data_IF_865676369738
#
_entry.id   IF_865676369738
#
_cell.length_a   1.000
_cell.length_b   1.000
_cell.length_c   1.000
_cell.angle_alpha   90.00
_cell.angle_beta   90.00
_cell.angle_gamma   90.00
#
_symmetry.space_group_name_H-M   'P 1'
#
loop_
_entity.id
_entity.type
_entity.pdbx_description
1 polymer ?
#
# COMPACT_ATOMS: atom_id res chain seq x y z
N UNK A 1 20.35 5.72 14.44
CA UNK A 1 19.44 6.20 13.24
C UNK A 1 18.72 5.26 13.09
N UNK A 2 17.14 4.93 13.56
CA UNK A 2 16.38 3.63 13.13
C UNK A 2 16.15 3.95 11.39
N UNK A 3 16.86 2.44 10.92
CA UNK A 3 16.64 2.69 9.29
C UNK A 3 15.38 1.88 9.62
N UNK A 4 14.09 2.67 8.50
CA UNK A 4 12.70 2.37 8.44
C UNK A 4 13.25 1.48 7.24
N UNK A 5 13.08 -0.37 7.78
CA UNK A 5 13.32 -1.24 7.58
C UNK A 5 11.71 -1.51 6.01
N UNK A 6 12.02 -0.96 5.03
CA UNK A 6 10.82 -0.91 4.19
C UNK A 6 10.93 -2.47 3.58
N UNK A 7 9.40 -2.93 3.97
CA UNK A 7 9.30 -4.20 3.90
C UNK A 7 9.72 -4.43 2.34
N UNK A 8 10.04 -5.31 2.17
CA UNK A 8 10.44 -5.89 0.60
C UNK A 8 9.01 -6.72 -0.01
N UNK A 9 7.93 -6.12 -1.00
CA UNK A 9 6.90 -6.97 -1.29
C UNK A 9 7.28 -7.89 -1.81
N UNK A 10 6.85 -9.13 -2.12
CA UNK A 10 7.46 -10.05 -2.61
C UNK A 10 6.65 -9.88 -4.16
N UNK A 11 6.58 -9.33 -5.47
CA UNK A 11 6.27 -8.83 -6.40
C UNK A 11 5.48 -9.62 -7.19
N UNK A 12 5.24 -11.01 -6.42
CA UNK A 12 3.88 -11.84 -6.84
C UNK A 12 2.88 -11.62 -5.82
N UNK A 13 2.40 -9.86 -6.82
CA UNK A 13 1.04 -9.42 -5.94
C UNK A 13 -0.18 -10.05 -5.88
N UNK A 14 -0.70 -10.08 -4.78
CA UNK A 14 -2.09 -10.62 -4.11
C UNK A 14 -3.33 -11.12 -5.02
N UNK A 15 -2.87 -11.71 -5.72
CA UNK A 15 -4.48 -12.29 -6.29
C UNK A 15 -5.47 -11.80 -5.67
N UNK A 16 -5.46 -12.32 -4.16
CA UNK A 16 -6.62 -12.49 -3.02
C UNK A 16 -7.80 -10.79 -2.91
N UNK A 17 -6.93 -9.73 -3.14
CA UNK A 17 -7.66 -8.72 -3.14
C UNK A 17 -8.09 -8.16 -4.45
N UNK A 18 -7.94 -8.93 -5.36
CA UNK A 18 -8.82 -8.72 -6.76
C UNK A 18 -10.23 -8.87 -6.69
N UNK A 19 -10.80 -9.95 -6.07
CA UNK A 19 -11.96 -10.41 -6.36
C UNK A 19 -12.77 -9.37 -5.32
N UNK A 20 -11.87 -9.22 -4.10
CA UNK A 20 -12.37 -8.03 -3.19
C UNK A 20 -13.19 -6.77 -4.30
N UNK A 21 -11.78 -6.30 -4.69
CA UNK A 21 -12.21 -5.37 -5.48
C UNK A 21 -13.34 -5.34 -6.61
N UNK A 22 -13.56 -6.75 -7.02
CA UNK A 22 -14.73 -6.07 -7.66
C UNK A 22 -16.42 -6.12 -7.89
N UNK A 23 -16.25 -6.44 -5.95
CA UNK A 23 -17.87 -5.87 -5.80
C UNK A 23 -17.85 -4.05 -5.40
N UNK A 24 -16.27 -3.61 -5.41
CA UNK A 24 -16.80 -2.03 -4.95
C UNK A 24 -16.76 -1.27 -5.77
N UNK A 25 -17.25 -1.49 -6.99
CA UNK A 25 -17.72 -0.15 -8.01
C UNK A 25 -19.16 -0.76 -8.62
N UNK A 26 -20.20 0.54 -7.83
CA UNK A 26 -20.92 1.41 -8.36
C UNK A 26 -20.84 1.77 -9.51
N UNK A 27 -21.81 2.41 -10.69
CA UNK A 27 -21.79 3.03 -11.85
C UNK A 27 -21.73 4.67 -11.26
N UNK A 28 -21.70 5.48 -10.64
CA UNK A 28 -22.61 6.74 -10.64
C UNK A 28 -21.69 7.68 -9.39
N UNK A 29 -20.36 8.36 -9.60
CA UNK A 29 -19.46 9.09 -9.18
C UNK A 29 -18.55 9.87 -9.57
N UNK A 30 -19.70 10.97 -9.77
CA UNK A 30 -18.85 12.16 -10.90
C UNK A 30 -17.60 12.81 -10.31
N UNK A 31 -16.62 12.28 -9.54
CA UNK A 31 -15.59 12.74 -8.77
C UNK A 31 -14.18 12.55 -9.39
N UNK A 32 -14.41 13.05 -11.06
CA UNK A 32 -13.65 13.27 -12.40
C UNK A 32 -12.00 13.92 -11.91
N UNK A 33 -12.65 14.80 -11.21
CA UNK A 33 -11.15 15.62 -10.98
C UNK A 33 -10.51 15.49 -9.94
N UNK A 34 -10.71 14.07 -9.12
CA UNK A 34 -9.61 13.64 -8.12
C UNK A 34 -9.00 12.39 -8.17
N UNK A 35 -9.54 11.81 -9.32
CA UNK A 35 -8.64 10.95 -10.04
C UNK A 35 -7.55 11.29 -11.04
N UNK A 36 -7.37 12.88 -11.40
CA UNK A 36 -6.48 12.94 -12.11
C UNK A 36 -5.06 12.70 -11.82
N UNK A 37 -4.83 11.42 -12.10
CA UNK A 37 -3.30 11.69 -11.87
C UNK A 37 -1.96 12.53 -12.01
N UNK A 38 -1.45 12.76 -11.06
CA UNK A 38 -0.39 14.10 -11.66
C UNK A 38 0.63 14.38 -13.21
N UNK A 39 0.50 12.75 -13.21
CA UNK A 39 1.17 12.84 -14.95
C UNK A 39 0.05 12.95 -15.76
N UNK A 40 -1.19 12.59 -15.95
CA UNK A 40 -1.92 13.03 -16.60
C UNK A 40 -2.23 14.52 -16.84
N UNK A 41 -2.15 15.29 -15.53
CA UNK A 41 -2.02 16.90 -15.64
C UNK A 41 -0.90 17.25 -15.98
N UNK A 42 0.58 16.50 -15.83
CA UNK A 42 1.75 17.04 -16.87
C UNK A 42 1.92 16.63 -17.93
N UNK A 43 0.89 15.57 -18.16
CA UNK A 43 0.71 15.27 -19.95
C UNK A 43 -0.25 16.13 -20.46
N UNK A 44 -1.21 16.76 -19.80
CA UNK A 44 -2.33 18.11 -20.11
C UNK A 44 -1.40 19.18 -20.46
N UNK A 45 -0.49 19.41 -19.51
CA UNK A 45 0.09 20.70 -19.41
C UNK A 45 1.33 20.84 -20.29
N UNK A 46 1.60 19.66 -20.92
CA UNK A 46 2.58 19.28 -22.16
C UNK A 46 2.02 19.29 -23.55
N UNK A 47 1.13 19.07 -23.34
CA UNK A 47 0.15 19.05 -24.77
C UNK A 47 -0.36 20.42 -25.25
N UNK A 48 -1.15 21.34 -24.20
CA UNK A 48 -1.14 23.00 -24.13
C UNK A 48 0.18 23.76 -24.64
N UNK A 49 0.95 23.27 -24.21
CA UNK A 49 2.40 24.06 -24.43
C UNK A 49 2.61 23.09 -26.20
N UNK A 50 2.61 22.24 -26.33
CA UNK A 50 2.71 22.07 -27.70
C UNK A 50 2.07 22.70 -28.93
N UNK A 51 0.34 22.90 -28.25
CA UNK A 51 -0.49 23.49 -29.10
C UNK A 51 -0.16 25.24 -29.46
N UNK A 52 0.51 25.67 -28.28
CA UNK A 52 0.81 27.18 -28.19
C UNK A 52 1.92 27.51 -29.29
N UNK A 53 2.92 26.48 -29.25
CA UNK A 53 3.44 26.41 -30.21
C UNK A 53 3.56 26.30 -31.82
N UNK A 54 2.35 25.67 -32.26
CA UNK A 54 1.62 25.13 -33.46
C UNK A 54 1.19 26.45 -33.84
N UNK A 55 0.31 26.94 -32.90
CA UNK A 55 -0.49 28.79 -32.90
C UNK A 55 0.95 30.04 -33.65
N UNK A 56 1.86 29.88 -33.34
CA UNK A 56 2.52 31.16 -34.27
C UNK A 56 3.18 30.38 -35.28
N UNK A 57 3.04 31.95 -36.39
CA UNK A 57 3.96 31.34 -37.99
C UNK A 57 5.45 31.53 -37.68
N UNK A 58 5.49 30.23 -38.57
CA UNK A 58 6.80 30.12 -38.91
C UNK A 58 7.65 30.92 -39.62
N UNK A 59 8.67 31.34 -38.89
CA UNK A 59 10.09 32.33 -39.66
C UNK A 59 11.23 31.14 -39.39
N UNK A 60 11.76 30.93 -40.35
CA UNK A 60 13.07 30.36 -40.13
C UNK A 60 14.20 31.20 -40.73
N UNK A 61 15.45 30.76 -40.35
CA UNK A 61 16.90 31.39 -39.03
C UNK A 61 17.61 31.87 -39.82
N UNK A 62 18.56 32.91 -38.71
CA UNK A 62 19.60 33.20 -38.84
C UNK A 62 20.15 33.55 -37.64
N UNK A 63 21.02 32.92 -37.47
CA UNK A 63 22.37 33.47 -36.40
C UNK A 63 22.95 34.55 -36.10
N UNK A 64 23.43 35.10 -34.96
CA UNK A 64 24.26 35.65 -34.79
C UNK A 64 24.78 35.83 -33.28
N UNK A 65 26.02 35.46 -32.80
CA UNK A 65 26.58 36.16 -31.26
C UNK A 65 26.32 37.67 -31.60
N UNK A 66 26.26 38.38 -30.25
CA UNK A 66 27.22 38.95 -29.94
C UNK A 66 26.24 40.07 -28.47
N UNK A 67 27.29 39.57 -27.33
CA UNK A 67 27.52 41.33 -26.75
C UNK A 67 27.07 42.18 -26.41
N UNK A 68 26.25 42.37 -24.91
CA UNK A 68 26.74 43.29 -23.92
C UNK A 68 26.13 44.69 -24.11
N UNK A 69 25.89 45.07 -22.59
CA UNK A 69 25.56 46.65 -22.45
C UNK A 69 24.88 47.53 -22.98
N UNK A 70 23.79 48.45 -22.31
CA UNK A 70 24.11 49.10 -21.05
C UNK A 70 23.52 49.90 -20.35
N UNK A 71 23.21 50.00 -19.31
CA UNK A 71 22.18 50.90 -18.57
C UNK A 71 21.50 52.22 -19.31
N UNK A 72 19.82 52.05 -18.23
CA UNK A 72 19.75 52.86 -16.91
C UNK A 72 19.07 53.94 -16.59
N UNK A 73 17.68 53.95 -16.11
CA UNK A 73 17.03 55.11 -15.65
C UNK A 73 15.56 54.43 -15.10
N UNK A 74 15.78 54.53 -13.65
CA UNK A 74 14.82 55.26 -12.62
C UNK A 74 13.54 55.75 -12.63
N UNK A 75 12.93 55.34 -11.68
CA UNK A 75 11.70 55.28 -11.74
C UNK A 75 11.33 55.12 -10.09
N UNK A 76 11.04 55.99 -9.31
CA UNK A 76 10.48 55.44 -7.42
C UNK A 76 9.16 55.25 -7.25
N UNK A 77 9.79 54.49 -6.30
CA UNK A 77 8.26 54.18 -5.08
C UNK A 77 9.23 53.56 -3.53
N UNK A 78 9.46 54.55 -2.87
CA UNK A 78 9.64 54.13 -1.09
C UNK A 78 8.57 53.17 -0.62
N UNK A 79 8.62 52.47 0.01
CA UNK A 79 8.63 52.22 1.29
C UNK A 79 9.23 51.00 2.77
N UNK A 80 10.13 51.71 3.72
CA UNK A 80 10.55 51.54 4.88
C UNK A 80 11.22 50.08 5.19
N UNK A 81 12.79 50.43 5.84
CA UNK A 81 13.33 49.46 6.20
C UNK A 81 13.06 49.31 7.81
N UNK A 82 14.15 47.79 8.05
CA UNK A 82 14.31 47.57 9.27
C UNK A 82 15.55 46.99 8.92
N UNK A 83 16.47 47.35 9.54
CA UNK A 83 18.35 46.43 10.03
C UNK A 83 17.98 45.31 10.25
N UNK A 84 19.11 44.53 10.11
CA UNK A 84 20.63 44.70 10.29
C UNK A 84 21.64 43.42 9.57
N UNK A 85 23.01 44.25 8.99
CA UNK A 85 24.18 43.55 9.41
C UNK A 85 24.07 41.95 8.81
N UNK A 86 25.27 40.98 8.32
CA UNK A 86 26.68 41.65 7.43
C UNK A 86 27.07 40.34 6.59
N UNK A 87 27.08 40.30 5.15
CA UNK A 87 28.57 40.17 4.76
C UNK A 87 29.12 38.74 5.22
N UNK A 88 30.08 37.78 4.63
CA UNK A 88 30.52 38.10 3.08
C UNK A 88 30.94 36.31 2.83
N UNK A 89 30.59 35.59 1.65
CA UNK A 89 31.18 35.76 0.45
C UNK A 89 32.28 34.39 0.41
N UNK A 90 32.45 34.06 -0.54
CA UNK A 90 33.13 33.30 -1.69
C UNK A 90 33.63 31.12 -0.82
N UNK A 91 32.77 30.52 -2.05
CA UNK A 91 33.43 30.83 -3.16
C UNK A 91 34.00 29.11 -3.42
N UNK A 92 33.83 28.12 -4.43
CA UNK A 92 34.35 27.85 -5.22
C UNK A 92 34.69 26.19 -5.37
N UNK A 93 33.67 25.83 -6.07
CA UNK A 93 34.35 24.42 -7.14
C UNK A 93 34.18 23.01 -7.33
N UNK A 94 32.43 22.32 -7.73
CA UNK A 94 33.08 21.68 -9.11
C UNK A 94 33.79 20.20 -8.70
N UNK A 95 32.85 19.14 -8.52
CA UNK A 95 33.26 18.08 -9.82
C UNK A 95 31.78 16.88 -9.13
N UNK A 96 31.49 16.71 -10.83
CA UNK A 96 30.92 15.58 -10.76
C UNK A 96 30.95 14.27 -10.86
N UNK A 97 30.36 13.50 -10.10
CA UNK A 97 30.33 12.18 -10.29
C UNK A 97 29.60 11.34 -9.95
N UNK A 98 28.29 10.35 -11.14
CA UNK A 98 28.26 9.72 -10.89
C UNK A 98 28.09 8.32 -9.97
N UNK A 99 26.79 7.82 -9.84
CA UNK A 99 25.63 6.93 -9.15
C UNK A 99 26.95 5.34 -9.35
N UNK A 100 27.41 4.95 -8.49
CA UNK A 100 27.69 3.88 -8.33
C UNK A 100 27.31 3.55 -7.10
N UNK A 101 27.28 1.77 -7.36
CA UNK A 101 26.34 0.81 -6.54
C UNK A 101 26.85 -0.13 -6.39
N UNK A 102 27.73 -0.03 -5.02
CA UNK A 102 28.32 -1.66 -4.63
C UNK A 102 27.84 -1.03 -2.76
N UNK A 103 27.47 -2.39 -2.92
CA UNK A 103 27.06 -3.12 -1.13
C UNK A 103 28.24 -3.83 -0.44
N UNK A 104 29.61 -3.00 -0.32
CA UNK A 104 30.00 -3.58 1.08
C UNK A 104 30.16 -2.95 2.19
N UNK A 105 29.59 -3.08 3.14
CA UNK A 105 29.41 -3.14 4.79
C UNK A 105 30.86 -1.78 4.78
N UNK A 106 30.46 -0.52 5.05
CA UNK A 106 31.03 0.74 5.83
C UNK A 106 31.18 0.50 7.48
N UNK A 107 31.87 -0.81 7.65
CA UNK A 107 32.74 -0.70 8.86
C UNK A 107 33.19 0.74 9.25
N UNK A 108 33.09 1.66 10.13
CA UNK A 108 33.57 2.62 10.31
C UNK A 108 34.96 2.73 10.14
N UNK A 109 35.40 2.93 9.03
CA UNK A 109 36.88 3.00 9.20
C UNK A 109 37.46 4.64 10.04
N UNK A 110 38.22 4.89 10.65
CA UNK A 110 38.59 5.25 11.75
C UNK A 110 37.95 5.11 12.88
N UNK A 111 38.02 3.79 13.65
CA UNK A 111 38.67 4.09 14.98
C UNK A 111 39.81 3.80 15.21
N UNK A 112 41.28 3.74 14.67
CA UNK A 112 42.41 3.14 14.78
C UNK A 112 42.40 3.43 16.53
N UNK A 113 42.51 1.91 17.11
CA UNK A 113 42.55 1.86 18.40
C UNK A 113 43.21 2.98 19.49
N UNK A 114 42.98 3.97 19.93
CA UNK A 114 43.68 4.89 20.48
C UNK A 114 44.43 3.26 21.48
N UNK A 115 45.80 3.77 22.19
CA UNK A 115 45.99 2.84 23.39
C UNK A 115 45.16 2.55 24.10
N UNK A 116 45.66 1.23 24.94
CA UNK A 116 45.01 0.74 25.76
C UNK A 116 44.75 1.58 26.60
N UNK A 117 45.11 2.21 27.75
CA UNK A 117 45.34 3.26 28.24
C UNK A 117 44.48 4.37 28.26
N UNK A 118 44.17 4.78 26.65
CA UNK A 118 43.59 5.92 26.38
C UNK A 118 41.78 5.75 26.58
N UNK A 119 41.24 7.44 27.43
CA UNK A 119 40.22 7.29 27.89
C UNK A 119 39.01 6.70 26.58
N UNK A 120 38.00 6.43 27.09
CA UNK A 120 36.59 6.33 25.95
C UNK A 120 36.06 7.64 25.77
N UNK A 121 36.05 7.99 24.82
CA UNK A 121 35.51 9.08 24.50
C UNK A 121 33.86 8.50 23.92
N UNK A 122 32.97 9.28 24.16
CA UNK A 122 31.49 9.25 24.52
C UNK A 122 30.75 10.53 23.78
N UNK A 123 30.09 10.16 22.83
CA UNK A 123 28.91 11.74 23.02
C UNK A 123 28.32 12.28 23.46
N UNK A 124 28.31 13.57 23.79
CA UNK A 124 27.36 14.22 24.70
C UNK A 124 25.87 14.43 24.09
N UNK A 125 25.87 14.22 22.41
CA UNK A 125 24.69 14.44 21.87
C UNK A 125 23.51 12.80 22.05
N UNK A 126 24.29 11.91 23.29
CA UNK A 126 23.18 10.90 23.74
C UNK A 126 23.13 11.04 25.39
N UNK A 127 21.60 11.46 25.67
CA UNK A 127 21.30 12.04 26.81
C UNK A 127 21.18 10.04 27.67
N UNK A 128 22.58 10.51 28.84
CA UNK A 128 22.34 9.32 29.74
C UNK A 128 21.11 8.51 29.82
N UNK A 129 20.88 7.55 30.42
CA UNK A 129 20.09 6.63 30.79
C UNK A 129 19.95 6.96 32.42
N UNK A 130 18.93 7.25 32.95
CA UNK A 130 18.17 7.76 34.42
C UNK A 130 18.22 6.22 34.46
N UNK A 131 17.91 5.14 34.61
CA UNK A 131 17.55 3.32 34.88
C UNK A 131 19.10 2.90 34.72
N UNK A 132 19.93 2.60 35.40
CA UNK A 132 21.13 1.21 35.32
C UNK A 132 20.38 -0.01 35.00
N UNK A 133 21.04 -0.31 33.56
CA UNK A 133 20.67 -1.65 33.22
C UNK A 133 21.36 -2.81 34.46
N UNK A 134 21.01 -3.55 35.21
CA UNK A 134 21.39 -4.47 35.46
C UNK A 134 21.58 -6.07 35.15
N UNK A 135 22.64 -6.78 34.72
CA UNK A 135 22.93 -7.69 34.22
C UNK A 135 22.33 -8.81 34.96
N UNK A 136 20.94 -9.82 34.06
CA UNK A 136 20.06 -10.49 34.90
C UNK A 136 18.89 -10.48 35.11
N UNK A 137 18.75 -8.91 35.18
CA UNK A 137 17.10 -8.37 35.94
C UNK A 137 16.38 -8.04 34.63
N UNK A 138 15.64 -8.85 34.22
CA UNK A 138 14.87 -8.52 32.51
C UNK A 138 14.61 -6.73 32.89
N UNK A 139 14.85 -6.01 32.27
CA UNK A 139 14.04 -4.33 32.00
C UNK A 139 12.54 -4.89 31.56
N UNK A 140 12.09 -3.47 31.96
CA UNK A 140 10.85 -2.96 31.46
C UNK A 140 10.46 -2.91 29.88
N UNK A 141 11.61 -3.21 29.58
CA UNK A 141 11.64 -3.17 28.14
C UNK A 141 11.49 -4.75 27.52
N UNK A 142 12.39 -5.70 28.15
CA UNK A 142 12.46 -7.03 28.21
C UNK A 142 10.69 -8.23 28.76
N UNK A 143 10.14 -7.79 29.75
CA UNK A 143 9.12 -7.67 30.25
C UNK A 143 8.25 -6.83 29.05
N UNK A 144 7.14 -8.03 28.23
CA UNK A 144 6.33 -7.47 26.97
C UNK A 144 5.85 -6.42 27.63
N UNK A 145 5.62 -4.91 26.35
CA UNK A 145 4.98 -3.90 27.16
C UNK A 145 3.93 -3.60 27.38
N UNK A 146 2.87 -5.00 27.72
CA UNK A 146 1.65 -5.57 27.99
C UNK A 146 2.05 -6.24 29.23
N UNK A 147 1.65 -5.66 30.55
CA UNK A 147 1.82 -7.08 31.88
C UNK A 147 0.24 -7.51 31.49
N UNK A 148 -0.44 -7.02 30.82
CA UNK A 148 -1.86 -7.58 30.70
C UNK A 148 -1.62 -8.68 30.13
N UNK A 149 -2.13 -9.97 30.69
CA UNK A 149 -2.24 -11.40 30.87
C UNK A 149 -2.81 -11.48 28.95
N UNK A 150 -4.32 -11.39 28.79
CA UNK A 150 -4.37 -11.23 27.45
C UNK A 150 -3.11 -10.97 26.47
N UNK A 151 -2.26 -10.19 26.92
CA UNK A 151 -1.32 -9.93 25.81
C UNK A 151 -0.40 -10.58 26.14
N UNK A 152 -0.15 -11.08 26.82
CA UNK A 152 1.14 -12.35 27.52
C UNK A 152 1.78 -12.82 25.97
N UNK A 153 2.43 -12.85 25.29
CA UNK A 153 3.03 -14.09 24.90
C UNK A 153 3.25 -15.52 25.13
N UNK A 154 3.15 -15.64 26.66
CA UNK A 154 2.98 -17.01 27.12
C UNK A 154 2.10 -17.86 26.74
N UNK A 155 0.80 -17.35 26.35
CA UNK A 155 -0.23 -17.90 26.06
C UNK A 155 -0.28 -18.22 24.05
N UNK A 156 0.71 -17.56 23.59
CA UNK A 156 0.65 -18.24 22.55
C UNK A 156 -0.52 -17.17 21.07
N UNK A 157 -0.66 -17.97 19.75
CA UNK A 157 -1.21 -17.18 19.15
C UNK A 157 -2.94 -17.90 19.33
N UNK A 158 -3.91 -17.18 19.13
CA UNK A 158 -5.20 -17.56 19.08
C UNK A 158 -5.11 -18.45 17.92
N UNK A 159 -6.21 -19.70 18.04
CA UNK A 159 -6.37 -20.62 17.07
C UNK A 159 -7.87 -20.09 16.34
N UNK A 160 -7.53 -19.37 15.34
CA UNK A 160 -8.35 -18.72 14.34
C UNK A 160 -9.51 -19.34 13.88
N UNK A 161 -9.57 -20.92 13.55
CA UNK A 161 -10.45 -21.60 13.50
C UNK A 161 -11.41 -22.18 14.77
N UNK A 162 -10.85 -22.17 15.82
CA UNK A 162 -11.68 -22.69 17.00
C UNK A 162 -12.72 -21.34 17.04
N UNK A 163 -12.08 -19.82 17.19
CA UNK A 163 -12.69 -18.30 17.53
C UNK A 163 -13.70 -18.31 16.46
N UNK A 164 -13.55 -18.98 15.29
CA UNK A 164 -14.30 -19.00 14.19
C UNK A 164 -16.12 -19.53 14.16
N UNK A 165 -15.72 -21.16 15.21
CA UNK A 165 -16.78 -21.80 15.14
C UNK A 165 -16.93 -21.38 16.56
N UNK A 166 -16.25 -20.53 17.69
CA UNK A 166 -17.04 -20.48 19.20
C UNK A 166 -17.79 -19.05 18.50
N UNK A 167 -17.70 -17.80 17.63
CA UNK A 167 -18.36 -17.03 17.51
C UNK A 167 -18.96 -17.11 16.03
N UNK A 168 -19.53 -18.67 15.39
CA UNK A 168 -19.96 -18.43 14.45
C UNK A 168 -21.46 -17.45 14.50
N UNK A 169 -22.12 -17.72 15.63
CA UNK A 169 -23.23 -16.75 15.90
C UNK A 169 -23.15 -15.52 15.39
N UNK A 170 -22.27 -15.19 15.79
CA UNK A 170 -21.96 -13.31 15.11
C UNK A 170 -22.46 -13.00 13.76
N UNK A 171 -22.65 -13.92 12.58
CA UNK A 171 -22.31 -13.76 11.40
C UNK A 171 -24.49 -14.06 11.66
N UNK A 172 -24.97 -14.64 12.04
CA UNK A 172 -26.64 -13.90 12.22
C UNK A 172 -27.16 -12.83 12.70
N UNK A 173 -26.08 -12.70 13.57
CA UNK A 173 -26.69 -10.85 14.87
C UNK A 173 -26.15 -10.30 12.99
N UNK A 174 -24.61 -10.37 11.93
CA UNK A 174 -24.65 -9.39 11.28
C UNK A 174 -25.57 -9.03 10.19
N UNK A 175 -26.28 -10.28 9.76
CA UNK A 175 -27.00 -10.64 8.81
C UNK A 175 -28.56 -10.04 8.90
N UNK A 176 -29.14 -10.49 10.63
CA UNK A 176 -29.99 -9.48 10.77
C UNK A 176 -29.77 -7.50 10.94
N UNK A 177 -28.90 -7.26 11.66
CA UNK A 177 -28.77 -6.06 10.62
C UNK A 177 -28.54 -5.41 9.90
N UNK A 178 -27.90 -6.19 8.91
CA UNK A 178 -27.59 -5.70 7.29
C UNK A 178 -29.44 -5.97 7.13
N UNK A 179 -30.04 -6.65 7.52
CA UNK A 179 -32.00 -6.24 7.19
C UNK A 179 -32.62 -5.59 7.41
N UNK A 180 -32.49 -5.75 8.90
CA UNK A 180 -33.10 -3.74 9.72
C UNK A 180 -32.77 -2.40 8.92
N UNK A 181 -31.30 -2.20 8.68
CA UNK A 181 -30.55 -1.43 8.30
C UNK A 181 -31.26 -1.25 6.87
N UNK A 182 -31.40 -2.10 6.11
CA UNK A 182 -32.29 -2.26 4.82
C UNK A 182 -33.59 -2.30 4.84
N UNK A 183 -34.51 -2.08 5.44
CA UNK A 183 -35.58 -1.83 6.00
C UNK A 183 -35.74 -1.02 6.00
N UNK A 184 -35.02 -0.10 7.85
CA UNK A 184 -35.16 1.45 7.48
C UNK A 184 -35.05 2.59 6.39
N UNK A 185 -34.18 1.85 5.39
CA UNK A 185 -33.92 2.82 4.32
C UNK A 185 -34.91 2.38 3.57
N UNK A 186 -35.26 1.21 3.16
CA UNK A 186 -36.44 0.86 2.37
C UNK A 186 -38.05 1.88 2.62
N UNK A 187 -38.63 1.79 4.00
CA UNK A 187 -39.68 2.08 5.10
C UNK A 187 -39.47 3.96 4.50
N UNK A 188 -40.29 4.69 3.52
CA UNK A 188 -40.48 5.95 3.70
C UNK A 188 -40.62 6.72 4.52
N UNK A 189 -40.92 6.42 5.71
CA UNK A 189 -41.46 7.18 7.10
C UNK A 189 -39.95 7.53 8.15
N UNK A 190 -39.04 5.90 7.38
CA UNK A 190 -38.11 6.13 8.85
C UNK A 190 -37.17 7.00 7.92
N UNK A 191 -36.99 6.98 6.36
CA UNK A 191 -36.41 7.35 6.09
C UNK A 191 -36.35 8.89 5.96
N UNK A 192 -37.70 9.60 5.40
CA UNK A 192 -38.18 11.03 5.62
C UNK A 192 -38.02 11.87 6.48
N UNK A 193 -37.44 11.16 7.70
CA UNK A 193 -37.43 11.48 9.12
C UNK A 193 -35.48 11.50 9.25
N UNK A 194 -35.37 10.62 8.42
CA UNK A 194 -33.39 10.82 8.44
C UNK A 194 -33.24 12.16 7.82
N UNK A 195 -31.77 12.06 8.04
CA UNK A 195 -31.28 13.32 7.00
C UNK A 195 -30.42 12.88 5.91
N UNK A 196 -30.28 13.27 4.81
CA UNK A 196 -29.42 12.59 4.16
C UNK A 196 -28.04 11.76 4.17
N UNK A 197 -27.51 12.90 5.12
CA UNK A 197 -26.35 12.59 5.57
C UNK A 197 -26.14 11.04 6.47
N UNK A 198 -27.53 11.28 7.37
CA UNK A 198 -27.40 9.75 7.92
C UNK A 198 -28.33 8.81 6.98
N UNK A 199 -28.62 8.77 5.82
CA UNK A 199 -29.33 7.92 4.75
C UNK A 199 -27.90 7.68 4.08
N UNK A 200 -26.73 8.32 3.45
CA UNK A 200 -25.45 7.82 3.45
C UNK A 200 -24.88 6.87 4.45
N UNK A 201 -24.72 7.79 5.15
CA UNK A 201 -23.64 7.31 6.54
C UNK A 201 -24.53 5.07 6.72
N UNK A 202 -25.81 5.46 6.71
CA UNK A 202 -26.73 3.98 6.98
C UNK A 202 -26.47 3.13 5.63
N UNK A 203 -26.35 3.34 4.35
CA UNK A 203 -25.83 2.79 3.25
C UNK A 203 -24.55 2.48 3.38
N UNK A 204 -23.37 3.51 3.43
CA UNK A 204 -21.87 3.08 3.72
C UNK A 204 -21.54 2.14 4.80
N UNK A 205 -22.36 1.70 5.95
CA UNK A 205 -22.24 0.88 7.10
C UNK A 205 -23.03 -0.75 6.59
N UNK A 206 -24.18 -0.44 5.74
CA UNK A 206 -24.72 -1.44 4.78
C UNK A 206 -23.47 -2.03 4.29
N UNK A 207 -23.36 -1.76 3.13
CA UNK A 207 -21.89 -1.74 2.25
C UNK A 207 -20.61 -2.68 3.45
N UNK A 208 -20.25 -1.81 4.21
CA UNK A 208 -18.95 -2.02 5.03
C UNK A 208 -19.35 -3.53 6.00
N UNK A 209 -20.68 -3.74 6.33
CA UNK A 209 -20.73 -4.75 6.75
C UNK A 209 -21.18 -6.51 6.05
N UNK A 210 -21.30 -5.92 4.68
CA UNK A 210 -21.63 -7.06 3.81
C UNK A 210 -20.01 -7.27 3.26
N UNK A 211 -19.50 -6.34 3.40
CA UNK A 211 -18.40 -6.71 2.46
C UNK A 211 -17.45 -7.76 3.43
N UNK A 212 -17.44 -7.47 4.68
CA UNK A 212 -16.84 -7.76 6.08
C UNK A 212 -17.72 -9.17 6.04
N UNK A 213 -18.95 -9.35 6.11
CA UNK A 213 -19.71 -11.21 5.71
C UNK A 213 -19.06 -11.71 4.17
N UNK A 214 -18.57 -10.93 3.70
CA UNK A 214 -18.45 -11.90 2.59
C UNK A 214 -16.54 -12.14 2.39
N UNK A 215 -16.04 -11.10 2.97
CA UNK A 215 -14.69 -11.57 3.10
C UNK A 215 -14.64 -12.84 4.42
N UNK A 216 -15.44 -12.99 4.83
CA UNK A 216 -15.30 -14.09 6.36
C UNK A 216 -15.78 -15.47 5.52
N UNK A 217 -16.94 -15.80 4.85
CA UNK A 217 -17.65 -16.38 3.90
C UNK A 217 -16.70 -17.20 3.12
N UNK A 218 -16.12 -15.96 2.30
CA UNK A 218 -14.73 -16.78 1.08
C UNK A 218 -13.52 -17.03 1.97
N UNK A 219 -13.15 -16.41 3.23
CA UNK A 219 -12.11 -17.35 4.20
C UNK A 219 -12.58 -18.43 4.69
N UNK A 220 -13.54 -18.55 4.87
CA UNK A 220 -14.39 -20.07 5.25
C UNK A 220 -14.42 -21.08 4.13
N UNK A 221 -15.01 -20.78 2.88
CA UNK A 221 -14.71 -21.63 1.67
C UNK A 221 -13.68 -21.93 1.49
N UNK A 222 -12.68 -20.80 1.48
CA UNK A 222 -11.05 -21.41 1.24
C UNK A 222 -10.87 -22.37 2.10
N UNK A 223 -10.90 -22.40 3.52
CA UNK A 223 -11.19 -23.54 4.49
C UNK A 223 -11.10 -24.53 4.61
N UNK A 224 -12.35 -24.70 4.03
CA UNK A 224 -13.34 -26.03 3.55
C UNK A 224 -13.06 -26.57 2.65
N UNK A 225 -12.28 -26.24 1.56
CA UNK A 225 -12.11 -26.63 0.18
C UNK A 225 -10.42 -27.60 0.75
N UNK A 226 -9.38 -26.38 1.19
CA UNK A 226 -8.57 -27.29 1.89
C UNK A 226 -8.48 -28.19 3.18
N UNK A 227 -9.44 -27.86 3.65
CA UNK A 227 -9.51 -29.17 4.75
C UNK A 227 -10.28 -30.54 3.75
N UNK A 228 -11.37 -30.04 3.45
CA UNK A 228 -12.11 -31.19 2.68
C UNK A 228 -11.13 -32.25 1.28
N UNK A 229 -9.73 -31.68 0.93
CA UNK A 229 -9.00 -32.27 0.36
C UNK A 229 -8.14 -33.14 1.38
N UNK A 230 -7.77 -32.39 2.49
CA UNK A 230 -6.89 -33.44 3.12
C UNK A 230 -7.81 -34.32 4.05
N UNK A 231 -9.23 -34.40 3.98
CA UNK A 231 -10.07 -35.21 4.43
C UNK A 231 -9.62 -36.32 3.37
N UNK A 232 -10.14 -35.95 2.45
CA UNK A 232 -9.89 -37.08 1.25
C UNK A 232 -8.89 -37.94 1.32
N UNK A 233 -7.41 -36.94 1.16
CA UNK A 233 -6.41 -37.50 1.26
C UNK A 233 -6.44 -38.50 2.44
N UNK A 234 -6.51 -37.93 3.22
CA UNK A 234 -6.19 -39.25 4.79
C UNK A 234 -7.59 -39.97 4.57
N UNK A 235 -8.40 -40.12 4.28
CA UNK A 235 -9.19 -41.27 3.89
C UNK A 235 -8.85 -42.23 2.46
N UNK A 236 -8.07 -41.98 1.89
CA UNK A 236 -7.32 -42.89 0.94
C UNK A 236 -6.30 -43.63 1.30
N UNK A 237 -5.51 -42.96 2.29
CA UNK A 237 -4.46 -43.47 3.58
C UNK A 237 -5.35 -44.26 4.50
N UNK A 238 -6.43 -44.21 4.55
CA UNK A 238 -7.36 -45.26 5.72
C UNK A 238 -7.76 -46.34 4.56
N UNK A 239 -7.82 -46.27 3.78
CA UNK A 239 -8.44 -47.39 2.98
C UNK A 239 -7.33 -48.15 2.39
N UNK A 240 -5.99 -47.80 2.68
CA UNK A 240 -4.68 -47.95 1.70
C UNK A 240 -4.62 -48.10 0.58
N UNK A 241 -5.64 -47.36 -0.16
CA UNK A 241 -5.25 -46.50 -1.53
C UNK A 241 -3.87 -46.07 -1.90
N UNK A 242 -3.11 -45.64 -0.69
CA UNK A 242 -2.11 -44.30 -0.97
C UNK A 242 -1.43 -44.53 -0.09
N UNK A 243 -0.32 -44.94 -0.11
CA UNK A 243 0.31 -45.39 1.32
C UNK A 243 1.18 -43.72 2.20
N UNK A 244 1.13 -42.62 1.45
CA UNK A 244 1.27 -41.25 1.74
C UNK A 244 0.02 -40.31 1.44
N UNK A 245 -0.48 -39.46 2.20
CA UNK A 245 -1.31 -38.28 2.28
C UNK A 245 -0.52 -37.42 1.52
N UNK A 246 -1.35 -36.62 0.14
CA UNK A 246 -0.74 -36.00 -1.15
C UNK A 246 -1.22 -34.63 -0.42
N UNK A 247 -0.60 -33.99 -0.27
CA UNK A 247 -0.42 -32.42 0.25
C UNK A 247 -0.19 -31.21 -0.42
N UNK A 248 -1.60 -30.43 -1.42
CA UNK A 248 -1.08 -29.28 -2.18
C UNK A 248 -0.14 -28.35 -1.85
N UNK A 249 0.17 -27.74 -2.65
CA UNK A 249 1.45 -27.07 -2.95
C UNK A 249 0.19 -25.27 -2.46
N UNK A 250 1.12 -24.31 -1.96
CA UNK A 250 -0.26 -23.42 -1.62
C UNK A 250 -0.23 -22.48 -3.29
N UNK A 251 0.41 -23.16 -4.45
CA UNK A 251 -0.16 -22.47 -5.92
C UNK A 251 -1.63 -23.27 -5.86
N UNK A 252 -1.43 -24.36 -5.95
CA UNK A 252 -2.59 -25.53 -6.79
C UNK A 252 -3.77 -25.73 -5.14
N UNK A 253 -3.56 -24.95 -4.11
CA UNK A 253 -5.09 -24.64 -3.07
C UNK A 253 -5.12 -23.49 -3.97
N UNK A 254 -4.19 -22.25 -3.93
CA UNK A 254 -5.01 -20.88 -4.55
C UNK A 254 -6.09 -21.36 -5.93
N UNK A 255 -5.60 -22.54 -6.65
CA UNK A 255 -6.06 -22.76 -8.21
C UNK A 255 -7.48 -22.97 -7.48
N UNK A 256 -7.46 -24.87 -6.70
CA UNK A 256 -8.80 -24.95 -6.16
C UNK A 256 -9.71 -23.93 -5.15
N UNK A 257 -8.98 -23.00 -5.01
CA UNK A 257 -9.79 -22.05 -4.28
C UNK A 257 -10.93 -21.31 -5.05
N UNK A 258 -10.06 -20.66 -6.04
CA UNK A 258 -10.24 -19.90 -7.53
C UNK A 258 -11.06 -20.66 -8.49
N UNK A 259 -11.25 -21.83 -8.95
CA UNK A 259 -11.90 -22.42 -9.37
C UNK A 259 -13.67 -22.88 -8.75
N UNK A 260 -13.36 -22.85 -7.59
CA UNK A 260 -14.28 -23.06 -6.48
C UNK A 260 -15.32 -21.31 -6.77
N UNK A 261 -14.41 -20.47 -6.13
CA UNK A 261 -15.14 -19.43 -6.35
C UNK A 261 -16.07 -18.66 -7.52
N UNK A 262 -15.16 -19.06 -8.65
CA UNK A 262 -15.55 -18.76 -9.90
C UNK A 262 -16.50 -19.51 -10.16
N UNK A 263 -17.14 -21.16 -9.91
CA UNK A 263 -18.17 -21.70 -9.93
C UNK A 263 -19.46 -21.04 -9.40
N UNK A 264 -19.44 -20.62 -7.59
CA UNK A 264 -20.21 -19.89 -7.00
C UNK A 264 -20.73 -18.48 -7.38
N UNK A 265 -20.16 -18.23 -8.54
CA UNK A 265 -20.45 -16.63 -9.11
C UNK A 265 -21.39 -16.55 -9.96
N UNK A 266 -22.21 -15.40 -10.10
CA UNK A 266 -23.32 -15.25 -11.13
C UNK A 266 -22.39 -15.34 -12.57
N UNK A 267 -23.33 -15.75 -13.44
CA UNK A 267 -22.73 -15.63 -15.13
C UNK A 267 -22.04 -14.34 -15.57
N UNK A 268 -22.56 -13.68 -15.03
CA UNK A 268 -22.84 -11.91 -15.54
C UNK A 268 -21.83 -11.41 -14.54
N UNK A 269 -21.03 -11.89 -13.46
CA UNK A 269 -20.01 -11.91 -12.25
C UNK A 269 -18.68 -12.43 -12.97
N UNK A 270 -19.18 -13.90 -13.48
CA UNK A 270 -17.66 -14.12 -13.80
C UNK A 270 -17.41 -13.45 -14.97
N UNK A 271 -18.05 -13.55 -16.00
CA UNK A 271 -17.96 -12.80 -17.68
C UNK A 271 -17.31 -11.46 -16.92
N UNK A 272 -17.66 -10.43 -16.01
CA UNK A 272 -17.17 -9.44 -15.56
C UNK A 272 -15.56 -9.76 -15.31
N UNK A 273 -15.23 -10.38 -14.39
CA UNK A 273 -14.14 -11.18 -13.46
C UNK A 273 -12.95 -11.24 -14.82
N UNK A 274 -13.33 -12.03 -15.80
CA UNK A 274 -12.80 -12.55 -17.22
C UNK A 274 -12.19 -11.60 -18.10
N UNK A 275 -13.44 -10.40 -18.40
CA UNK A 275 -13.24 -9.31 -18.87
C UNK A 275 -12.29 -8.59 -18.56
N UNK A 276 -12.03 -8.45 -16.97
CA UNK A 276 -11.15 -7.57 -16.30
C UNK A 276 -9.83 -7.92 -16.61
N UNK A 277 -9.77 -9.36 -16.47
CA UNK A 277 -8.89 -10.25 -16.40
C UNK A 277 -8.09 -10.00 -17.81
N UNK A 278 -8.93 -10.39 -18.94
CA UNK A 278 -8.20 -9.84 -20.63
C UNK A 278 -8.11 -8.38 -20.61
N UNK A 279 -8.20 -7.59 -19.98
CA UNK A 279 -8.32 -6.08 -20.03
C UNK A 279 -6.85 -5.93 -19.45
N UNK A 280 -6.77 -6.39 -18.36
CA UNK A 280 -5.10 -6.56 -17.82
C UNK A 280 -3.74 -7.26 -17.91
N UNK A 281 -4.36 -8.72 -18.90
CA UNK A 281 -3.62 -9.04 -19.49
C UNK A 281 -2.91 -8.27 -20.90
N UNK A 282 -4.35 -7.94 -21.76
CA UNK A 282 -3.45 -6.98 -22.67
C UNK A 282 -2.79 -5.66 -22.25
N UNK A 283 -3.02 -5.34 -20.99
CA UNK A 283 -1.92 -4.23 -21.07
C UNK A 283 -0.70 -4.33 -19.83
N UNK A 284 -0.37 -5.69 -19.78
CA UNK A 284 0.83 -5.94 -19.69
C UNK A 284 1.23 -6.41 -20.83
N UNK A 285 0.77 -6.97 -21.90
CA UNK A 285 1.51 -7.66 -23.58
C UNK A 285 1.65 -6.06 -23.77
N UNK A 286 0.80 -5.22 -23.65
CA UNK A 286 0.80 -3.91 -24.84
C UNK A 286 1.94 -3.06 -23.55
N UNK A 287 2.61 -3.30 -21.92
CA UNK A 287 3.54 -2.66 -21.79
C UNK A 287 5.07 -3.21 -21.95
N UNK A 288 5.01 -4.78 -22.14
CA UNK A 288 5.98 -5.91 -22.33
C UNK A 288 6.38 -5.09 -23.70
N UNK A 289 5.27 -5.08 -24.64
CA UNK A 289 5.91 -4.72 -26.03
C UNK A 289 6.75 -3.44 -26.11
N UNK A 290 6.42 -2.31 -25.28
CA UNK A 290 6.35 -1.31 -24.99
C UNK A 290 8.22 -1.28 -25.27
N UNK A 291 8.56 -2.20 -23.69
CA UNK A 291 9.36 -2.13 -23.62
C UNK A 291 10.47 -2.64 -24.32
N UNK A 292 10.02 -3.78 -25.04
CA UNK A 292 10.89 -4.41 -25.79
C UNK A 292 11.64 -3.85 -27.08
N UNK A 293 10.24 -3.04 -27.18
CA UNK A 293 10.46 -2.23 -29.13
C UNK A 293 11.39 -0.94 -28.33
N UNK A 294 11.82 -0.48 -27.43
CA UNK A 294 12.74 0.48 -27.23
C UNK A 294 14.26 -0.47 -27.35
N UNK A 295 14.68 -1.37 -26.69
CA UNK A 295 16.07 -1.97 -26.80
C UNK A 295 16.30 -2.07 -28.47
N UNK A 296 15.68 -2.03 -29.79
CA UNK A 296 16.62 -2.12 -30.65
C UNK A 296 16.97 -0.87 -31.49
#
# INVERSE_FOLDING_TARGET
>A
MSGRFRPQYDELESEDDYLGNVLKKDPESDDDYSSLSFGALNSAQRKLREQDEEKKPKKSPKSSNSSKSSTGSKGSRKTYTHQSSSESDSDSDSDGGFFDKDSKKKKSKDKKSKNKHAPAESSSRRPVSRIREIPGLKSKKDSTLYNDIRFDAAYGKADWNRIRKDYAFLDEYREKEIKEMRGMLKDNKTRLKMSDRDVQDTEFQIQSLQLRLDTLKNRDLANKIVGDHKREQNAKMRTGEQVNPYYLKKSEQRKMIQKAKFETMKASQREKVMERKRKRRLGREFRELEFRGAQQ
#
